data_IF_433252221884
#
_entry.id   IF_433252221884
#
_cell.length_a   1.000
_cell.length_b   1.000
_cell.length_c   1.000
_cell.angle_alpha   90.00
_cell.angle_beta   90.00
_cell.angle_gamma   90.00
#
_symmetry.space_group_name_H-M   'P 1'
#
loop_
_entity.id
_entity.type
_entity.pdbx_description
1 polymer ?
#
# COMPACT_ATOMS: atom_id res chain seq x y z
N UNK A 1 0.60 -34.13 6.27
CA UNK A 1 0.41 -32.36 6.83
C UNK A 1 0.87 -31.12 6.00
N UNK A 2 -0.36 -30.87 5.74
CA UNK A 2 -0.64 -29.38 4.99
C UNK A 2 -0.50 -28.23 5.98
N UNK A 3 0.28 -27.30 5.07
CA UNK A 3 0.74 -26.43 5.22
C UNK A 3 0.54 -24.64 4.57
N UNK A 4 -0.26 -24.10 5.40
CA UNK A 4 -0.63 -22.59 5.15
C UNK A 4 -0.19 -21.82 5.86
N UNK A 5 0.31 -20.99 4.92
CA UNK A 5 1.21 -19.72 5.52
C UNK A 5 0.40 -18.47 4.92
N UNK A 6 0.47 -17.67 5.65
CA UNK A 6 0.08 -16.23 5.11
C UNK A 6 1.18 -15.74 4.39
N UNK A 7 0.77 -14.35 3.62
CA UNK A 7 1.67 -13.62 2.75
C UNK A 7 2.14 -12.55 3.58
N UNK A 8 1.58 -11.98 4.21
CA UNK A 8 1.55 -10.31 4.28
C UNK A 8 2.77 -10.48 5.88
N UNK A 9 3.69 -10.00 6.23
CA UNK A 9 4.97 -10.06 7.65
C UNK A 9 4.67 -11.45 7.89
N UNK A 10 4.89 -12.33 6.81
CA UNK A 10 4.98 -13.89 7.02
C UNK A 10 6.26 -13.96 6.25
N UNK A 11 5.43 -14.18 4.77
CA UNK A 11 6.20 -14.26 3.61
C UNK A 11 6.80 -13.00 3.38
N UNK A 12 6.42 -11.89 3.26
CA UNK A 12 6.98 -10.65 2.88
C UNK A 12 7.03 -9.18 3.73
N UNK A 13 7.81 -8.80 4.04
CA UNK A 13 7.54 -7.78 4.94
C UNK A 13 6.60 -6.27 4.31
N UNK A 14 5.86 -6.02 4.93
CA UNK A 14 4.80 -5.27 3.94
C UNK A 14 4.87 -3.84 4.92
N UNK A 15 5.30 -2.44 4.18
CA UNK A 15 5.39 -1.11 4.61
C UNK A 15 4.29 -0.27 4.26
N UNK A 16 3.56 0.05 4.89
CA UNK A 16 2.28 0.76 3.99
C UNK A 16 3.13 2.16 3.83
N UNK A 17 3.84 2.86 5.09
CA UNK A 17 4.44 4.08 5.41
C UNK A 17 5.51 5.13 4.06
N UNK A 18 5.56 3.68 3.44
CA UNK A 18 6.64 3.68 2.13
C UNK A 18 5.71 4.08 1.24
N UNK A 19 4.49 3.50 1.02
CA UNK A 19 3.47 4.08 -0.29
C UNK A 19 2.97 5.44 0.15
N UNK A 20 2.62 5.55 1.56
CA UNK A 20 2.31 6.99 2.15
C UNK A 20 2.93 7.93 1.53
N UNK A 21 4.34 7.44 1.80
CA UNK A 21 5.50 8.85 1.89
C UNK A 21 5.56 8.95 0.06
N UNK A 22 5.45 7.69 -0.99
CA UNK A 22 5.59 8.39 -2.71
C UNK A 22 4.39 9.42 -2.93
N UNK A 23 3.24 9.00 -2.03
CA UNK A 23 2.19 9.63 -2.42
C UNK A 23 1.83 10.89 -1.59
N UNK A 24 2.58 10.80 -0.27
CA UNK A 24 3.09 12.60 0.24
C UNK A 24 3.48 13.46 -0.72
N UNK A 25 4.69 12.74 -1.31
CA UNK A 25 5.35 13.55 -2.48
C UNK A 25 5.02 14.02 -3.60
N UNK A 26 4.00 13.28 -4.00
CA UNK A 26 2.95 13.29 -5.26
C UNK A 26 1.92 14.77 -5.38
N UNK A 27 1.43 13.92 -4.12
CA UNK A 27 0.24 14.93 -4.12
C UNK A 27 0.22 16.38 -3.15
N UNK A 28 1.80 16.39 -2.81
CA UNK A 28 2.26 17.25 -1.84
C UNK A 28 1.33 18.08 -0.57
N UNK A 29 0.85 16.77 0.33
CA UNK A 29 0.08 16.24 1.18
C UNK A 29 0.50 15.69 2.04
N UNK A 30 0.89 16.09 3.57
CA UNK A 30 1.88 15.95 4.58
C UNK A 30 1.23 14.20 4.95
N UNK A 31 2.89 13.56 4.76
CA UNK A 31 2.87 12.69 5.28
C UNK A 31 2.30 12.55 6.75
N UNK A 32 2.28 12.81 7.56
CA UNK A 32 1.22 12.86 8.75
C UNK A 32 0.24 12.93 8.54
N UNK A 33 -0.21 14.08 7.62
CA UNK A 33 -1.96 13.97 7.48
C UNK A 33 -2.57 12.76 6.45
N UNK A 34 -1.54 11.88 5.91
CA UNK A 34 -1.97 10.66 5.11
C UNK A 34 -1.92 9.72 6.54
N UNK A 35 -1.02 9.42 7.01
CA UNK A 35 -1.22 8.30 7.99
C UNK A 35 -1.91 8.60 9.14
N UNK A 36 -2.50 9.93 9.47
CA UNK A 36 -3.59 10.29 10.26
C UNK A 36 -5.43 10.07 9.72
N UNK A 37 -5.11 10.03 8.44
CA UNK A 37 -6.49 9.69 7.75
C UNK A 37 -6.35 8.20 7.44
N UNK A 38 -5.49 7.73 6.90
CA UNK A 38 -5.25 6.06 6.70
C UNK A 38 -6.16 5.09 7.72
N UNK A 39 -7.24 4.90 7.16
CA UNK A 39 -8.04 3.74 7.96
C UNK A 39 -7.88 2.71 7.18
N UNK A 40 -7.86 1.25 7.75
CA UNK A 40 -8.33 0.29 7.17
C UNK A 40 -9.86 -0.24 7.46
N UNK A 41 -10.60 0.87 6.27
CA UNK A 41 -11.91 0.80 6.44
C UNK A 41 -12.57 0.00 5.49
N UNK A 42 -13.96 0.09 5.68
CA UNK A 42 -14.80 -1.38 5.23
C UNK A 42 -14.60 -1.10 3.15
N UNK A 43 -14.13 -0.25 2.71
CA UNK A 43 -13.16 0.27 1.51
C UNK A 43 -12.35 -0.92 1.65
N UNK A 44 -11.23 -1.45 2.13
CA UNK A 44 -9.99 -1.84 2.55
C UNK A 44 -10.44 -3.66 2.25
N UNK A 45 -11.14 -3.78 2.82
CA UNK A 45 -12.16 -4.92 3.03
C UNK A 45 -12.88 -5.52 2.22
N UNK A 46 -13.68 -4.70 1.18
CA UNK A 46 -14.25 -4.97 0.13
C UNK A 46 -13.58 -4.91 -1.15
N UNK A 47 -12.21 -4.44 -1.21
CA UNK A 47 -11.07 -4.93 -2.56
C UNK A 47 -10.62 -5.69 -2.15
N UNK A 48 -9.91 -6.07 -0.80
CA UNK A 48 -9.34 -7.74 -0.24
C UNK A 48 -10.17 -8.83 -0.44
N UNK A 49 -11.41 -8.77 -0.64
CA UNK A 49 -12.86 -9.39 -1.25
C UNK A 49 -13.23 -9.28 -2.39
N UNK A 50 -12.62 -8.83 -2.90
CA UNK A 50 -12.59 -9.08 -4.65
C UNK A 50 -13.84 -8.21 -4.86
N UNK A 51 -14.84 -7.79 -3.93
CA UNK A 51 -16.12 -6.91 -4.04
C UNK A 51 -16.15 -5.30 -5.25
N UNK A 52 -15.00 -4.64 -5.10
CA UNK A 52 -14.58 -3.50 -5.72
C UNK A 52 -13.42 -3.88 -6.76
N UNK A 53 -14.05 -2.96 -7.60
CA UNK A 53 -12.35 -3.09 -8.53
C UNK A 53 -11.54 -1.93 -8.10
N UNK A 54 -10.05 -2.63 -8.56
CA UNK A 54 -8.94 -1.78 -8.33
C UNK A 54 -9.15 0.03 -8.53
N UNK A 55 -9.81 0.40 -9.49
CA UNK A 55 -10.00 1.38 -10.12
C UNK A 55 -11.27 2.31 -9.09
N UNK A 56 -12.21 1.29 -8.47
CA UNK A 56 -13.09 1.97 -7.39
C UNK A 56 -12.35 2.49 -6.11
N UNK A 57 -11.40 1.27 -5.92
CA UNK A 57 -10.88 1.10 -4.50
C UNK A 57 -10.26 2.20 -4.59
N UNK A 58 -8.94 2.60 -5.77
CA UNK A 58 -8.74 3.78 -6.14
C UNK A 58 -9.42 5.26 -5.54
N UNK A 59 -10.06 5.46 -6.46
CA UNK A 59 -11.29 6.41 -6.59
C UNK A 59 -11.70 6.59 -5.18
N UNK A 60 -12.14 5.63 -4.40
CA UNK A 60 -12.84 6.09 -2.91
C UNK A 60 -11.48 6.32 -2.05
N UNK A 61 -10.60 5.34 -1.97
CA UNK A 61 -9.44 5.63 -1.29
C UNK A 61 -8.68 7.16 -1.77
N UNK A 62 -8.49 7.49 -2.64
CA UNK A 62 -8.24 9.18 -3.28
C UNK A 62 -9.11 10.06 -3.00
N UNK A 63 -10.62 9.94 -2.79
CA UNK A 63 -11.61 11.00 -1.87
C UNK A 63 -11.41 10.77 -1.03
N UNK A 64 -10.82 9.80 -0.16
CA UNK A 64 -10.97 9.88 1.24
C UNK A 64 -9.69 10.73 1.95
N UNK A 65 -8.44 10.32 1.39
CA UNK A 65 -7.49 10.95 1.82
C UNK A 65 -6.71 12.23 1.15
N UNK A 66 -8.17 12.79 0.24
CA UNK A 66 -7.95 13.69 -0.73
C UNK A 66 -7.02 14.05 -1.57
N UNK A 67 -6.58 12.58 -2.45
CA UNK A 67 -5.32 12.77 -2.97
C UNK A 67 -5.81 13.27 -4.38
N UNK A 68 -4.96 13.66 -5.23
CA UNK A 68 -5.36 14.29 -6.71
C UNK A 68 -4.36 13.38 -7.32
N UNK A 69 -5.02 11.93 -7.57
CA UNK A 69 -4.09 11.15 -8.14
C UNK A 69 -4.36 10.31 -9.22
N UNK A 70 -4.16 9.97 -10.30
CA UNK A 70 -5.15 8.81 -11.10
C UNK A 70 -4.59 7.55 -11.03
N UNK A 71 -5.22 6.79 -11.34
CA UNK A 71 -4.97 5.52 -11.16
C UNK A 71 -4.26 4.41 -12.12
N UNK A 72 -3.46 5.34 -13.15
CA UNK A 72 -2.22 5.22 -13.18
C UNK A 72 -1.24 5.43 -12.13
N UNK A 73 -1.36 6.72 -11.48
CA UNK A 73 -0.06 6.97 -10.66
C UNK A 73 -0.49 6.02 -9.15
N UNK A 74 -1.39 5.59 -9.03
CA UNK A 74 -1.71 4.91 -8.21
C UNK A 74 -1.41 3.35 -8.11
N UNK A 75 -1.86 2.72 -8.84
CA UNK A 75 -1.70 1.32 -8.77
C UNK A 75 0.42 1.00 -8.69
N UNK A 76 0.51 1.19 -9.86
CA UNK A 76 1.69 0.68 -9.58
C UNK A 76 2.97 0.88 -8.62
N UNK A 77 2.43 1.95 -7.98
CA UNK A 77 3.27 2.04 -6.39
C UNK A 77 2.03 1.56 -5.47
N UNK A 78 1.45 1.26 -5.22
CA UNK A 78 0.52 0.40 -4.68
C UNK A 78 1.19 -0.92 -4.63
N UNK A 79 1.53 -1.72 -5.52
CA UNK A 79 2.48 -3.01 -5.73
C UNK A 79 3.80 -2.98 -5.38
N UNK A 80 4.64 -1.92 -5.88
CA UNK A 80 6.03 -1.96 -6.02
C UNK A 80 6.11 -1.16 -4.55
N UNK A 81 5.02 -0.24 -3.73
CA UNK A 81 6.02 0.20 -2.94
C UNK A 81 5.53 -0.54 -1.89
N UNK A 82 4.39 -1.15 -0.97
CA UNK A 82 4.09 -2.35 -0.27
C UNK A 82 5.03 -3.20 0.18
N UNK A 83 5.28 -4.23 -0.71
CA UNK A 83 6.47 -5.26 -0.30
C UNK A 83 7.66 -4.51 -0.24
N UNK A 84 8.61 -4.92 1.20
CA UNK A 84 9.65 -4.61 0.98
C UNK A 84 10.20 -5.65 0.99
N UNK A 85 10.45 -5.86 -0.51
CA UNK A 85 11.90 -6.51 -0.89
C UNK A 85 13.31 -6.07 -0.39
N UNK A 86 13.26 -6.31 0.94
CA UNK A 86 14.86 -6.06 0.97
C UNK A 86 15.74 -6.78 -0.06
N UNK A 87 16.38 -5.87 -0.39
CA UNK A 87 17.40 -6.42 -1.26
C UNK A 87 18.43 -6.36 -0.13
N UNK A 88 18.58 -7.70 0.06
CA UNK A 88 19.54 -8.17 0.78
C UNK A 88 20.95 -7.10 0.17
N UNK A 89 21.26 -6.46 0.09
CA UNK A 89 22.72 -5.92 -0.16
C UNK A 89 24.08 -6.54 1.06
N UNK A 90 23.06 -7.52 2.01
CA UNK A 90 23.83 -8.15 2.93
C UNK A 90 24.50 -9.63 2.56
N UNK A 91 24.34 -10.00 1.49
CA UNK A 91 25.18 -10.75 0.85
C UNK A 91 26.82 -10.72 1.15
N UNK A 92 27.27 -10.18 1.86
CA UNK A 92 28.83 -10.56 2.11
C UNK A 92 29.25 -9.78 3.91
N UNK A 93 28.93 -10.67 4.53
CA UNK A 93 30.76 -10.46 5.40
C UNK A 93 29.56 -11.70 6.90
N UNK A 94 30.28 -12.52 7.35
CA UNK A 94 30.24 -13.44 8.38
C UNK A 94 29.39 -15.10 8.09
#
# INVERSE_FOLDING_TARGET
MLYIFDLGNVIVDIDFNRVLGVWSDLSRVPLASLKQKFTMGETFHQHERGEITDEAFAEAFCHEMALSLSYEQFAPRLAGGICRVTARSDCYHA
#
